data_IF_338930723369
#
_entry.id   IF_338930723369
#
_cell.length_a   1.000
_cell.length_b   1.000
_cell.length_c   1.000
_cell.angle_alpha   90.00
_cell.angle_beta   90.00
_cell.angle_gamma   90.00
#
_symmetry.space_group_name_H-M   'P 1'
#
loop_
_entity.id
_entity.type
_entity.pdbx_description
1 polymer ?
#
# COMPACT_ATOMS: atom_id res chain seq x y z
N UNK A 1 -13.75 2.13 31.00
CA UNK A 1 -14.31 1.08 29.43
C UNK A 1 -15.53 1.93 29.13
N UNK A 2 -16.40 2.48 30.03
CA UNK A 2 -17.88 3.25 29.16
C UNK A 2 -17.18 4.40 28.09
N UNK A 3 -16.63 5.44 29.22
CA UNK A 3 -15.89 6.13 28.18
C UNK A 3 -14.94 6.47 27.16
N UNK A 4 -14.27 5.39 27.69
CA UNK A 4 -13.50 4.76 26.30
C UNK A 4 -14.77 4.66 25.51
N UNK A 5 -15.43 3.72 25.23
CA UNK A 5 -16.55 3.53 24.49
C UNK A 5 -17.04 4.51 23.99
N UNK A 6 -17.71 5.22 24.61
CA UNK A 6 -17.70 6.44 24.21
C UNK A 6 -17.09 7.66 23.14
N UNK A 7 -15.82 7.67 24.04
CA UNK A 7 -14.46 8.37 23.19
C UNK A 7 -14.41 8.12 21.91
N UNK A 8 -14.72 6.37 21.81
CA UNK A 8 -14.09 6.12 20.38
C UNK A 8 -15.30 6.26 19.36
N UNK A 9 -16.48 6.20 19.35
CA UNK A 9 -17.66 6.54 19.08
C UNK A 9 -17.33 8.26 18.59
N UNK A 10 -17.04 8.78 19.72
CA UNK A 10 -17.09 10.53 19.42
C UNK A 10 -15.22 10.88 18.41
N UNK A 11 -14.81 9.78 17.89
CA UNK A 11 -13.64 10.03 17.57
C UNK A 11 -13.92 9.63 16.02
N UNK A 12 -14.88 8.88 15.96
CA UNK A 12 -15.19 7.98 14.42
C UNK A 12 -16.19 9.35 14.02
N UNK A 13 -16.96 9.96 14.93
CA UNK A 13 -17.62 11.22 14.20
C UNK A 13 -16.90 12.48 13.65
N UNK A 14 -16.26 12.84 14.81
CA UNK A 14 -15.17 13.97 14.26
C UNK A 14 -14.06 13.86 13.56
N UNK A 15 -13.75 12.50 13.17
CA UNK A 15 -13.11 12.15 11.92
C UNK A 15 -14.22 12.27 10.49
N UNK A 16 -14.83 12.31 10.63
CA UNK A 16 -15.75 12.02 9.21
C UNK A 16 -16.27 10.64 9.10
N UNK A 17 -16.03 9.48 9.94
CA UNK A 17 -16.02 8.04 9.13
C UNK A 17 -17.77 8.21 9.67
N UNK A 18 -18.39 8.84 10.47
CA UNK A 18 -19.85 8.51 11.09
C UNK A 18 -20.17 9.94 11.18
N UNK A 19 -21.90 10.55 10.99
CA UNK A 19 -22.50 11.21 11.20
C UNK A 19 -23.00 11.09 13.01
N UNK A 20 -23.28 12.10 13.66
CA UNK A 20 -23.39 12.69 14.83
C UNK A 20 -24.78 11.77 15.12
N UNK A 21 -26.05 11.21 13.79
CA UNK A 21 -27.07 10.78 13.93
C UNK A 21 -26.60 9.17 13.81
N UNK A 22 -25.49 8.79 13.71
CA UNK A 22 -25.16 7.29 13.81
C UNK A 22 -24.95 7.28 15.55
N UNK A 23 -24.42 8.30 16.41
CA UNK A 23 -23.70 7.81 17.62
C UNK A 23 -24.27 6.69 18.31
N UNK A 24 -25.26 6.07 18.64
CA UNK A 24 -26.61 5.38 19.49
C UNK A 24 -25.86 3.88 18.57
N UNK A 25 -25.90 3.94 17.33
CA UNK A 25 -25.79 2.96 16.36
C UNK A 25 -23.80 2.32 16.83
N UNK A 26 -22.85 3.28 16.56
CA UNK A 26 -21.63 3.19 16.55
C UNK A 26 -21.56 2.78 18.16
N UNK A 27 -22.11 3.49 19.45
CA UNK A 27 -21.67 2.48 21.11
C UNK A 27 -22.02 1.26 20.87
N UNK A 28 -24.04 1.07 20.30
CA UNK A 28 -24.50 -0.49 20.03
C UNK A 28 -23.70 -1.56 19.12
N UNK A 29 -22.86 -1.11 18.52
CA UNK A 29 -21.63 -1.81 17.46
C UNK A 29 -20.44 -2.51 18.30
N UNK A 30 -20.17 -1.16 19.27
CA UNK A 30 -18.99 -0.97 19.86
C UNK A 30 -19.28 -2.41 20.95
N UNK A 31 -20.46 -2.32 21.50
CA UNK A 31 -21.03 -2.99 22.75
C UNK A 31 -20.94 -4.65 22.28
N UNK A 32 -21.12 -4.84 21.13
CA UNK A 32 -21.05 -6.10 20.57
C UNK A 32 -20.07 -6.75 20.02
N UNK A 33 -19.15 -6.43 19.47
CA UNK A 33 -17.98 -6.28 19.73
C UNK A 33 -17.07 -6.66 20.78
N UNK A 34 -17.27 -6.05 21.69
CA UNK A 34 -17.14 -5.79 22.89
C UNK A 34 -17.74 -7.03 24.25
N UNK A 35 -18.26 -7.48 23.71
CA UNK A 35 -19.37 -8.64 24.11
C UNK A 35 -20.34 -8.23 25.39
N UNK A 36 -20.68 -6.57 25.42
CA UNK A 36 -21.42 -6.32 26.77
C UNK A 36 -23.01 -6.28 26.28
N UNK A 37 -23.66 -6.32 27.11
CA UNK A 37 -25.12 -6.18 27.58
C UNK A 37 -25.43 -4.75 27.29
N UNK A 38 -25.11 -3.93 28.12
CA UNK A 38 -25.57 -2.37 28.20
C UNK A 38 -24.25 -2.05 28.78
N UNK A 39 -24.40 -0.06 28.88
CA UNK A 39 -23.50 0.54 29.42
C UNK A 39 -24.27 1.29 29.78
N UNK A 40 -22.97 2.14 31.02
CA UNK A 40 -23.50 3.34 31.81
C UNK A 40 -23.02 4.63 30.83
N UNK A 41 -24.24 6.02 31.86
CA UNK A 41 -23.74 6.95 31.08
C UNK A 41 -22.23 7.58 31.45
N UNK A 42 -21.77 7.89 30.68
CA UNK A 42 -20.10 8.46 30.83
C UNK A 42 -19.47 9.33 30.12
N UNK A 43 -18.84 10.35 30.84
CA UNK A 43 -18.04 11.57 29.98
C UNK A 43 -17.38 10.46 28.56
N UNK A 44 -17.64 11.28 27.62
CA UNK A 44 -16.41 10.84 26.60
C UNK A 44 -15.06 10.80 27.29
N UNK A 45 -13.97 10.18 26.64
CA UNK A 45 -12.88 10.00 26.99
C UNK A 45 -11.92 10.39 25.26
N UNK A 46 -11.41 11.79 26.00
CA UNK A 46 -10.59 12.58 25.24
C UNK A 46 -9.40 12.16 24.48
N UNK A 47 -8.52 11.34 24.04
CA UNK A 47 -7.26 10.65 24.60
C UNK A 47 -7.41 10.10 22.79
N UNK A 48 -5.89 9.98 22.26
CA UNK A 48 -5.74 9.80 21.18
C UNK A 48 -6.41 8.14 20.84
N UNK A 49 -6.69 8.03 19.69
CA UNK A 49 -7.11 6.95 18.75
C UNK A 49 -6.11 5.67 19.45
N UNK A 50 -5.03 5.76 19.63
CA UNK A 50 -4.47 4.13 19.64
C UNK A 50 -4.30 3.85 21.35
N UNK A 51 -4.56 5.10 22.24
CA UNK A 51 -4.69 4.58 23.76
C UNK A 51 -6.26 4.14 24.05
N UNK A 52 -7.13 4.96 23.30
CA UNK A 52 -8.63 4.33 23.50
C UNK A 52 -8.87 3.02 22.82
N UNK A 53 -7.92 2.13 21.62
CA UNK A 53 -7.97 1.18 21.06
C UNK A 53 -7.01 0.20 21.96
N UNK A 54 -6.11 0.43 22.47
CA UNK A 54 -5.49 -0.02 23.85
C UNK A 54 -6.21 -0.50 25.08
N UNK A 55 -7.23 0.67 25.24
CA UNK A 55 -7.39 0.06 26.55
C UNK A 55 -8.82 -0.62 26.22
N UNK A 56 -9.61 -0.93 25.41
CA UNK A 56 -10.61 -1.54 24.84
C UNK A 56 -9.68 -2.94 24.59
N UNK A 57 -9.10 -3.15 24.01
CA UNK A 57 -8.33 -4.71 23.96
C UNK A 57 -7.96 -4.75 25.05
N UNK A 58 -6.96 -4.29 25.94
CA UNK A 58 -6.71 -4.70 27.37
C UNK A 58 -8.02 -5.08 28.39
N UNK A 59 -8.95 -4.45 27.84
CA UNK A 59 -10.13 -4.76 28.81
C UNK A 59 -10.62 -6.47 27.92
N UNK A 60 -10.83 -6.56 26.27
CA UNK A 60 -11.18 -7.89 25.94
C UNK A 60 -10.28 -8.93 26.82
N UNK A 61 -8.78 -8.59 26.42
CA UNK A 61 -7.69 -9.57 26.84
C UNK A 61 -8.07 -10.17 27.92
N UNK A 62 -8.41 -8.68 29.06
CA UNK A 62 -8.64 -9.52 30.47
C UNK A 62 -10.25 -10.33 30.98
N UNK A 63 -11.08 -9.78 30.23
CA UNK A 63 -12.31 -10.79 29.72
C UNK A 63 -12.13 -11.75 28.94
N UNK A 64 -11.15 -12.78 28.44
CA UNK A 64 -10.77 -13.47 27.67
C UNK A 64 -11.47 -13.45 26.06
N UNK A 65 -11.91 -11.98 25.94
CA UNK A 65 -12.59 -11.73 24.44
C UNK A 65 -11.25 -12.11 23.58
N UNK A 66 -10.10 -11.45 23.71
CA UNK A 66 -9.15 -11.54 22.98
C UNK A 66 -7.82 -12.38 23.47
N UNK A 67 -7.05 -12.81 22.87
CA UNK A 67 -5.83 -13.60 23.26
C UNK A 67 -5.11 -12.23 23.30
N UNK A 68 -3.56 -12.78 24.30
CA UNK A 68 -2.71 -11.77 25.20
C UNK A 68 -1.22 -11.93 24.00
N UNK A 69 -1.53 -11.91 22.82
CA UNK A 69 -0.57 -12.18 21.69
C UNK A 69 -0.72 -10.91 20.48
N UNK A 70 0.38 -10.37 20.07
CA UNK A 70 0.17 -9.06 19.19
C UNK A 70 -0.79 -9.23 17.82
N UNK A 71 -0.65 -10.22 17.55
CA UNK A 71 -1.88 -10.65 15.93
C UNK A 71 -3.02 -10.64 16.53
N UNK A 72 -3.26 -11.52 17.46
CA UNK A 72 -4.87 -11.18 18.17
C UNK A 72 -5.52 -9.43 18.76
N UNK A 73 -4.46 -9.27 19.14
CA UNK A 73 -5.03 -7.48 19.44
C UNK A 73 -5.02 -7.04 18.34
N UNK A 74 -4.21 -6.96 17.05
CA UNK A 74 -4.53 -6.39 15.93
C UNK A 74 -5.50 -6.89 15.05
N UNK A 75 -5.84 -8.16 14.96
CA UNK A 75 -6.94 -8.17 14.94
C UNK A 75 -8.12 -7.64 15.49
N UNK A 76 -7.96 -7.72 16.74
CA UNK A 76 -9.31 -7.12 17.78
C UNK A 76 -9.66 -5.59 17.54
N UNK A 77 -8.31 -4.77 17.09
CA UNK A 77 -8.82 -3.20 17.11
C UNK A 77 -8.65 -3.06 15.92
N UNK A 78 -8.61 -3.68 14.81
CA UNK A 78 -8.80 -3.82 13.94
C UNK A 78 -10.63 -4.31 13.78
N UNK A 79 -11.27 -5.01 14.25
CA UNK A 79 -12.55 -5.30 14.40
C UNK A 79 -13.44 -4.13 15.13
N UNK A 80 -12.97 -3.42 16.21
CA UNK A 80 -13.15 -2.22 16.67
C UNK A 80 -13.55 -1.32 15.73
N UNK A 81 -12.61 -0.50 14.89
CA UNK A 81 -12.14 0.16 13.65
C UNK A 81 -13.51 0.17 12.54
N UNK A 82 -13.35 -1.66 12.26
CA UNK A 82 -13.92 -2.08 11.39
C UNK A 82 -15.45 -1.38 11.79
N UNK A 83 -16.13 -2.02 13.17
CA UNK A 83 -17.48 -0.97 13.05
C UNK A 83 -17.95 -0.23 13.34
N UNK A 84 -17.19 0.97 13.36
CA UNK A 84 -16.93 2.45 12.56
C UNK A 84 -16.55 3.07 11.35
N UNK A 85 -16.31 1.92 10.98
CA UNK A 85 -15.86 2.26 9.08
C UNK A 85 -17.12 2.24 8.58
N UNK A 86 -17.43 3.08 7.38
CA UNK A 86 -18.05 3.42 6.22
C UNK A 86 -18.35 1.87 5.54
N UNK A 87 -19.71 1.77 5.23
CA UNK A 87 -19.50 0.49 3.90
C UNK A 87 -18.85 1.38 2.46
N UNK A 88 -18.19 0.23 1.85
CA UNK A 88 -17.65 0.41 0.66
C UNK A 88 -18.08 1.39 -0.84
N UNK A 89 -19.79 1.42 -0.32
CA UNK A 89 -19.77 2.33 -1.40
C UNK A 89 -19.93 3.52 -0.88
N UNK A 90 -19.94 4.20 0.19
CA UNK A 90 -20.34 5.81 0.93
C UNK A 90 -18.82 6.19 0.69
N UNK A 91 -17.78 5.09 0.72
CA UNK A 91 -16.02 5.84 0.69
C UNK A 91 -16.18 6.02 -0.96
N UNK A 92 -16.34 5.45 -1.88
CA UNK A 92 -16.04 5.47 -3.40
C UNK A 92 -16.90 6.40 -3.69
N UNK A 93 -18.08 6.61 -3.37
CA UNK A 93 -19.26 7.86 -3.53
C UNK A 93 -18.29 9.14 -3.47
N UNK A 94 -18.11 9.31 -2.04
CA UNK A 94 -17.33 10.43 -1.41
C UNK A 94 -15.87 10.65 -2.28
N UNK A 95 -15.05 9.71 -2.62
CA UNK A 95 -14.07 9.53 -3.31
C UNK A 95 -14.23 10.06 -4.66
N UNK A 96 -14.80 9.32 -5.39
CA UNK A 96 -15.31 10.13 -6.76
C UNK A 96 -16.05 11.48 -6.94
N UNK A 97 -16.88 11.70 -6.09
CA UNK A 97 -17.05 13.57 -5.99
C UNK A 97 -15.80 14.28 -5.97
N UNK A 98 -15.07 13.68 -5.08
CA UNK A 98 -13.88 14.86 -4.79
C UNK A 98 -13.26 15.08 -5.94
N UNK A 99 -13.33 13.47 -6.66
CA UNK A 99 -12.58 13.42 -7.57
C UNK A 99 -12.62 14.29 -8.72
N UNK A 100 -13.81 14.33 -9.14
CA UNK A 100 -14.71 15.03 -10.24
C UNK A 100 -14.31 16.71 -10.16
N UNK A 101 -13.92 17.26 -8.77
CA UNK A 101 -13.27 18.38 -8.26
C UNK A 101 -11.79 18.49 -8.77
N UNK A 102 -11.07 17.40 -7.91
CA UNK A 102 -9.71 17.57 -8.33
C UNK A 102 -8.88 16.67 -7.85
N UNK A 103 -8.86 15.15 -8.31
CA UNK A 103 -7.84 13.88 -8.13
C UNK A 103 -7.04 14.21 -6.96
N UNK A 104 -6.39 15.29 -6.76
CA UNK A 104 -5.38 15.76 -5.58
C UNK A 104 -6.29 15.62 -4.39
N UNK A 105 -7.43 16.29 -4.02
CA UNK A 105 -8.59 16.51 -3.14
C UNK A 105 -8.83 14.88 -2.77
N UNK A 106 -9.19 14.46 -3.54
CA UNK A 106 -9.81 12.62 -3.50
C UNK A 106 -8.59 11.91 -2.90
N UNK A 107 -7.27 12.11 -3.16
CA UNK A 107 -6.48 11.01 -2.93
C UNK A 107 -5.70 11.73 -1.36
N UNK A 108 -6.26 13.08 -1.19
CA UNK A 108 -5.49 13.77 0.13
C UNK A 108 -6.57 13.28 1.34
N UNK A 109 -7.95 13.44 1.08
CA UNK A 109 -9.19 12.38 1.58
C UNK A 109 -9.07 11.21 2.00
N UNK A 110 -8.53 10.22 0.84
CA UNK A 110 -8.47 8.88 1.28
C UNK A 110 -7.60 8.64 1.85
N UNK A 111 -6.65 9.17 1.53
CA UNK A 111 -5.04 8.92 2.70
C UNK A 111 -5.59 9.39 3.98
N UNK A 112 -5.96 10.17 4.22
CA UNK A 112 -6.39 10.76 5.88
C UNK A 112 -7.48 9.88 6.29
N UNK A 113 -8.63 9.25 5.19
CA UNK A 113 -9.61 8.34 5.69
C UNK A 113 -8.85 7.14 6.34
N UNK A 114 -7.71 6.83 5.45
CA UNK A 114 -6.90 5.41 5.36
C UNK A 114 -6.25 5.60 6.91
N UNK A 115 -5.87 6.44 7.49
CA UNK A 115 -5.21 7.04 8.70
C UNK A 115 -6.17 6.80 9.64
N UNK A 116 -7.51 7.45 9.79
CA UNK A 116 -8.57 7.82 10.56
C UNK A 116 -9.09 6.58 10.99
N UNK A 117 -9.44 5.53 10.29
CA UNK A 117 -9.79 4.24 10.54
C UNK A 117 -8.75 3.30 10.93
N UNK A 118 -7.54 3.46 10.99
CA UNK A 118 -6.49 2.98 11.89
C UNK A 118 -6.05 1.92 10.86
N UNK A 119 -6.36 1.89 10.05
CA UNK A 119 -5.87 0.97 8.61
C UNK A 119 -4.24 1.37 8.23
N UNK A 120 -3.81 2.59 8.79
CA UNK A 120 -2.64 3.14 8.13
C UNK A 120 -2.17 3.76 9.82
N UNK A 121 -1.68 3.02 11.00
CA UNK A 121 -0.89 3.26 12.08
C UNK A 121 -0.32 4.28 12.65
N UNK A 122 -0.73 5.72 12.55
CA UNK A 122 -0.30 6.70 12.52
C UNK A 122 0.88 6.45 13.94
N UNK A 123 0.39 5.75 15.14
CA UNK A 123 1.52 5.65 15.82
C UNK A 123 2.86 4.45 15.92
N UNK A 124 2.52 3.46 15.37
CA UNK A 124 3.94 2.97 15.01
C UNK A 124 4.55 3.63 13.70
N UNK A 125 3.89 4.41 12.77
CA UNK A 125 4.40 5.05 11.94
C UNK A 125 5.33 6.22 12.20
N UNK A 126 4.94 6.95 13.46
CA UNK A 126 5.47 7.49 14.19
C UNK A 126 7.05 7.00 14.74
N UNK A 127 7.28 5.76 15.26
CA UNK A 127 8.49 5.43 15.48
C UNK A 127 9.04 4.97 14.22
N UNK A 128 9.03 5.34 13.50
CA UNK A 128 10.27 5.05 11.72
C UNK A 128 11.38 6.15 11.99
N UNK A 129 12.34 6.01 11.56
CA UNK A 129 13.32 6.87 11.48
C UNK A 129 13.32 7.12 10.34
N UNK A 130 13.79 8.57 10.08
CA UNK A 130 14.04 9.08 8.65
C UNK A 130 15.24 10.05 8.33
N UNK A 131 16.26 10.34 7.60
CA UNK A 131 17.37 11.58 7.32
C UNK A 131 17.57 10.96 5.92
N UNK A 132 18.20 12.36 5.59
CA UNK A 132 18.97 12.63 4.85
C UNK A 132 20.68 12.16 4.47
N UNK A 133 20.91 11.77 3.68
CA UNK A 133 22.21 11.20 3.54
C UNK A 133 23.23 11.81 2.22
N UNK A 134 23.87 13.11 2.69
CA UNK A 134 24.67 13.50 1.61
C UNK A 134 26.00 12.90 1.09
N UNK A 135 25.81 12.19 -0.07
CA UNK A 135 27.37 11.43 -0.94
C UNK A 135 27.41 11.97 -2.31
N UNK A 136 28.37 10.93 -2.47
CA UNK A 136 28.99 11.63 -4.29
C UNK A 136 27.77 11.46 -5.23
N UNK A 137 26.47 10.91 -5.02
CA UNK A 137 25.12 10.85 -5.80
C UNK A 137 24.02 11.99 -5.46
N UNK A 138 24.64 12.77 -4.56
CA UNK A 138 23.76 14.12 -4.15
C UNK A 138 22.93 13.47 -2.61
N UNK A 139 21.71 13.83 -2.53
CA UNK A 139 20.81 13.51 -0.99
C UNK A 139 20.57 12.19 -1.43
N UNK A 140 20.41 11.66 -0.48
CA UNK A 140 19.52 9.99 -0.60
C UNK A 140 19.11 10.19 0.70
N UNK A 141 17.64 9.76 0.95
CA UNK A 141 16.94 9.27 1.95
C UNK A 141 17.17 8.36 1.89
N UNK A 142 17.24 7.81 3.43
CA UNK A 142 17.34 6.67 4.19
C UNK A 142 16.14 6.87 5.25
N UNK A 143 15.54 5.63 5.53
CA UNK A 143 14.43 5.05 6.31
C UNK A 143 14.71 3.78 7.10
N UNK A 144 14.72 3.93 8.37
CA UNK A 144 14.09 2.43 8.83
C UNK A 144 12.98 2.48 9.43
N UNK A 145 12.19 1.44 8.65
CA UNK A 145 10.88 1.28 8.89
C UNK A 145 10.86 0.25 10.25
N UNK A 146 10.12 0.74 11.29
CA UNK A 146 10.00 0.12 12.66
C UNK A 146 8.73 -0.12 12.96
N UNK A 147 7.43 0.53 11.79
CA UNK A 147 6.44 0.25 12.36
C UNK A 147 6.08 -0.89 11.52
N UNK A 148 6.84 -1.25 10.13
CA UNK A 148 6.41 -3.37 10.09
C UNK A 148 6.89 -4.20 11.00
N UNK A 149 5.73 -5.07 11.94
CA UNK A 149 6.12 -5.62 12.94
C UNK A 149 6.92 -7.04 12.72
N UNK A 150 8.26 -7.22 13.27
CA UNK A 150 9.03 -8.23 13.03
C UNK A 150 7.81 -9.65 13.43
N UNK A 151 7.80 -10.38 12.66
CA UNK A 151 6.93 -11.48 12.46
C UNK A 151 7.78 -12.68 14.10
N UNK A 152 7.17 -12.54 15.03
CA UNK A 152 7.75 -13.70 15.96
C UNK A 152 7.61 -15.02 15.68
N UNK A 153 8.61 -15.46 15.96
CA UNK A 153 8.86 -16.85 15.81
C UNK A 153 8.05 -17.79 15.87
N UNK A 154 7.48 -17.37 17.40
CA UNK A 154 6.06 -18.36 17.66
C UNK A 154 4.77 -17.98 16.76
N UNK A 155 4.54 -16.48 16.29
CA UNK A 155 3.30 -16.14 15.74
C UNK A 155 3.69 -17.27 13.99
N UNK A 156 5.14 -16.72 13.79
CA UNK A 156 5.56 -17.72 12.31
C UNK A 156 5.51 -19.12 12.54
N UNK A 157 5.56 -20.31 13.35
CA UNK A 157 5.21 -21.44 13.79
C UNK A 157 3.29 -21.63 13.65
N UNK A 158 3.05 -21.07 14.72
CA UNK A 158 1.42 -21.04 14.69
C UNK A 158 1.39 -20.73 13.51
N UNK A 159 1.65 -19.91 12.20
CA UNK A 159 0.62 -19.50 11.22
C UNK A 159 0.71 -20.96 10.20
N UNK A 160 2.25 -21.71 10.45
CA UNK A 160 2.48 -23.04 9.67
C UNK A 160 1.41 -23.94 10.13
N UNK A 161 0.95 -23.95 11.07
CA UNK A 161 0.40 -24.79 11.47
C UNK A 161 -1.47 -24.87 11.60
N UNK A 162 -1.53 -23.51 11.31
CA UNK A 162 -2.83 -22.76 11.20
C UNK A 162 -3.91 -23.63 9.65
N UNK A 163 -4.90 -23.76 9.72
CA UNK A 163 -5.53 -24.36 8.26
C UNK A 163 -5.37 -23.00 7.30
N UNK A 164 -5.16 -23.79 5.60
CA UNK A 164 -4.72 -22.73 4.62
C UNK A 164 -5.85 -22.48 4.32
N UNK A 165 -6.50 -21.59 4.38
CA UNK A 165 -8.01 -21.09 4.05
C UNK A 165 -7.53 -20.17 2.48
N UNK A 166 -7.99 -21.09 1.43
CA UNK A 166 -8.36 -20.15 0.00
C UNK A 166 -8.85 -19.46 -0.11
N UNK A 167 -8.97 -18.51 1.16
CA UNK A 167 -9.82 -16.99 1.01
C UNK A 167 -9.71 -16.41 1.74
N UNK A 168 -8.77 -14.84 1.60
CA UNK A 168 -8.54 -14.20 0.48
C UNK A 168 -7.37 -15.39 -0.08
N UNK A 169 -6.90 -15.10 -1.72
CA UNK A 169 -6.51 -15.80 -2.13
C UNK A 169 -4.74 -15.12 -1.58
N UNK A 170 -5.08 -13.99 -1.65
CA UNK A 170 -3.38 -13.13 -0.94
C UNK A 170 -3.84 -12.28 -0.61
N UNK A 171 -2.71 -11.05 0.04
CA UNK A 171 -3.10 -9.74 0.73
C UNK A 171 -3.64 -8.96 -0.05
N UNK A 172 -3.81 -9.51 -1.23
CA UNK A 172 -3.87 -7.83 -2.54
C UNK A 172 -5.25 -8.19 -3.24
N UNK A 173 -5.51 -8.98 -3.02
CA UNK A 173 -6.94 -9.60 -3.46
C UNK A 173 -8.28 -8.59 -3.04
N UNK A 174 -9.21 -8.42 -3.97
CA UNK A 174 -10.03 -7.50 -3.35
C UNK A 174 -11.01 -8.18 -2.02
N UNK A 175 -11.01 -9.57 -2.30
CA UNK A 175 -11.89 -9.99 -1.05
C UNK A 175 -11.15 -9.84 0.00
N UNK A 176 -9.95 -8.99 0.08
CA UNK A 176 -9.73 -8.38 1.48
C UNK A 176 -10.34 -7.49 2.00
N UNK A 177 -11.01 -6.48 1.36
CA UNK A 177 -12.00 -4.88 1.82
C UNK A 177 -13.43 -6.09 2.89
N UNK A 178 -12.86 -5.43 4.11
CA UNK A 178 -13.49 -5.91 5.45
C UNK A 178 -13.86 -7.51 5.61
N UNK A 179 -12.66 -7.71 5.35
CA UNK A 179 -12.26 -9.47 5.95
C UNK A 179 -11.76 -9.31 7.22
N UNK A 180 -12.12 -9.96 8.07
CA UNK A 180 -11.73 -10.06 9.52
C UNK A 180 -10.81 -10.66 9.83
N UNK A 181 -9.92 -11.42 9.03
CA UNK A 181 -8.01 -11.71 9.51
C UNK A 181 -8.62 -12.83 9.93
N UNK A 182 -7.05 -13.54 10.32
CA UNK A 182 -7.02 -14.43 11.27
C UNK A 182 -5.71 -14.64 11.43
N UNK A 183 -4.92 -16.19 12.03
CA UNK A 183 -3.85 -15.72 12.97
C UNK A 183 -2.21 -15.88 11.13
N UNK A 184 -2.89 -16.20 10.88
CA UNK A 184 -1.88 -15.95 8.99
C UNK A 184 -2.45 -14.80 8.39
N UNK A 185 -3.70 -14.43 8.85
CA UNK A 185 -3.44 -13.39 7.50
C UNK A 185 -4.25 -12.01 8.17
N UNK A 186 -3.66 -10.73 7.89
CA UNK A 186 -4.66 -9.35 8.34
C UNK A 186 -5.70 -9.40 8.67
N UNK A 187 -5.96 -8.77 9.27
CA UNK A 187 -7.66 -7.96 9.55
C UNK A 187 -7.27 -6.63 8.28
N UNK A 188 -8.66 -6.49 7.56
CA UNK A 188 -9.30 -5.81 6.84
C UNK A 188 -10.67 -5.12 6.79
N UNK A 189 -10.94 -4.97 8.20
CA UNK A 189 -12.71 -4.73 8.28
C UNK A 189 -12.19 -3.57 8.07
N UNK A 190 -11.56 -2.30 8.19
CA UNK A 190 -11.14 -0.93 8.60
C UNK A 190 -10.49 -0.47 6.99
N UNK A 191 -10.28 -1.46 5.88
CA UNK A 191 -9.50 -1.19 4.54
C UNK A 191 -10.83 -1.18 3.72
N UNK A 192 -10.71 0.15 2.80
CA UNK A 192 -10.91 0.15 1.34
C UNK A 192 -10.41 0.38 0.50
N UNK A 193 -11.04 0.05 -0.90
CA UNK A 193 -10.35 -0.04 -1.79
C UNK A 193 -11.41 0.74 -2.92
N UNK A 194 -10.71 1.43 -3.98
CA UNK A 194 -11.02 2.72 -4.99
C UNK A 194 -11.12 2.12 -5.86
N UNK A 195 -11.97 1.86 -7.12
CA UNK A 195 -11.70 1.07 -8.23
C UNK A 195 -11.46 2.08 -9.32
N UNK A 196 -10.40 1.91 -10.02
CA UNK A 196 -9.91 2.29 -11.27
C UNK A 196 -10.11 1.34 -12.32
N UNK A 197 -9.54 1.96 -13.76
CA UNK A 197 -9.71 1.76 -14.97
C UNK A 197 -8.06 1.69 -15.41
N UNK A 198 -7.36 1.02 -15.94
CA UNK A 198 -6.12 1.04 -16.57
C UNK A 198 -5.80 0.32 -17.62
N UNK A 199 -6.32 0.78 -18.77
CA UNK A 199 -5.87 0.61 -20.42
C UNK A 199 -7.70 -0.28 -20.11
N UNK A 200 -8.48 0.12 -20.18
CA UNK A 200 -9.59 -0.57 -19.76
C UNK A 200 -9.80 -1.65 -19.12
N UNK A 201 -8.88 -2.66 -18.02
CA UNK A 201 -9.07 -3.49 -17.38
C UNK A 201 -9.42 -2.61 -15.75
N UNK A 202 -9.90 -3.66 -14.95
CA UNK A 202 -10.64 -3.28 -13.83
C UNK A 202 -9.11 -3.22 -13.00
N UNK A 203 -8.87 -2.66 -11.98
CA UNK A 203 -7.99 -2.19 -11.21
C UNK A 203 -8.44 -1.80 -9.81
N UNK A 204 -7.79 -1.54 -8.19
CA UNK A 204 -7.99 -0.98 -7.19
C UNK A 204 -6.58 -0.32 -7.02
N UNK A 205 -7.22 1.17 -6.45
CA UNK A 205 -6.06 1.64 -5.72
C UNK A 205 -6.24 1.43 -3.70
N UNK A 206 -5.31 1.29 -3.57
CA UNK A 206 -5.28 1.04 -1.82
C UNK A 206 -3.94 1.73 -1.66
N UNK A 207 -3.66 2.98 -0.36
CA UNK A 207 -2.93 2.79 0.74
C UNK A 207 -2.18 1.92 1.07
N UNK A 208 -1.02 1.61 1.22
CA UNK A 208 -0.13 0.89 2.12
C UNK A 208 -0.34 1.17 3.50
N UNK A 209 -0.46 0.36 4.67
CA UNK A 209 -0.20 0.48 5.55
C UNK A 209 1.00 0.31 6.51
N UNK A 210 2.32 0.33 5.31
CA UNK A 210 3.34 0.75 5.90
C UNK A 210 3.94 1.78 4.68
N UNK A 211 4.30 3.06 5.53
CA UNK A 211 4.67 4.29 4.99
C UNK A 211 6.07 4.36 4.66
N UNK A 212 6.59 3.69 3.35
CA UNK A 212 7.82 4.12 3.15
C UNK A 212 8.10 5.52 2.51
N UNK A 213 6.76 6.47 2.09
CA UNK A 213 7.39 7.61 1.51
C UNK A 213 5.59 8.13 2.16
N UNK A 214 5.57 9.67 1.60
CA UNK A 214 4.08 9.97 1.65
C UNK A 214 3.19 9.55 0.69
N UNK A 215 2.35 9.11 0.93
CA UNK A 215 0.87 8.47 0.34
C UNK A 215 1.10 6.90 -0.31
N UNK A 216 2.26 6.20 -0.14
CA UNK A 216 2.76 5.26 -0.58
C UNK A 216 0.92 4.68 -0.75
N UNK A 217 1.15 3.87 -2.02
CA UNK A 217 -0.17 3.39 -2.55
C UNK A 217 0.17 2.19 -3.08
N UNK A 218 -0.79 1.08 -3.35
CA UNK A 218 -0.78 -0.17 -4.27
C UNK A 218 -1.83 0.06 -5.10
N UNK A 219 -1.67 0.01 -6.28
CA UNK A 219 -2.69 0.16 -7.32
C UNK A 219 -2.45 -1.52 -7.83
N UNK A 220 -3.70 -2.27 -7.48
CA UNK A 220 -4.03 -4.06 -7.67
C UNK A 220 -4.71 -4.47 -8.79
N UNK A 221 -4.44 -5.13 -9.67
CA UNK A 221 -5.39 -5.50 -10.58
C UNK A 221 -6.31 -6.53 -9.77
N UNK A 222 -7.51 -5.99 -10.54
CA UNK A 222 -9.11 -6.91 -9.69
C UNK A 222 -8.99 -8.34 -10.24
N UNK A 223 -8.04 -9.35 -10.82
CA UNK A 223 -7.41 -9.84 -11.64
C UNK A 223 -6.25 -11.14 -10.76
N UNK A 224 -6.81 -12.01 -9.56
CA UNK A 224 -5.21 -12.54 -9.20
C UNK A 224 -4.29 -13.35 -10.50
N UNK A 225 -3.98 -12.67 -11.16
CA UNK A 225 -2.50 -12.83 -12.17
C UNK A 225 -1.07 -12.57 -11.66
N UNK A 226 -0.17 -13.74 -11.79
CA UNK A 226 0.96 -13.12 -11.52
C UNK A 226 1.61 -12.29 -12.28
N UNK A 227 2.37 -11.35 -11.59
CA UNK A 227 2.91 -10.43 -12.35
C UNK A 227 4.28 -10.39 -13.08
N UNK A 228 3.88 -9.65 -14.15
CA UNK A 228 4.55 -9.53 -15.63
C UNK A 228 4.60 -7.99 -16.28
N UNK A 229 6.16 -8.23 -16.47
CA UNK A 229 6.91 -6.70 -16.32
C UNK A 229 6.84 -6.98 -18.57
N UNK A 230 5.84 -6.16 -19.27
CA UNK A 230 5.91 -6.14 -20.12
C UNK A 230 4.89 -4.85 -21.13
N UNK A 231 5.52 -4.99 -22.45
CA UNK A 231 4.43 -3.49 -22.64
C UNK A 231 3.37 -2.98 -21.76
N UNK A 232 2.42 -3.98 -22.06
CA UNK A 232 0.94 -3.79 -21.22
C UNK A 232 1.39 -3.19 -19.67
N UNK A 233 2.56 -3.33 -19.00
CA UNK A 233 2.77 -3.17 -18.22
C UNK A 233 3.20 -1.59 -18.03
N UNK A 234 3.98 -1.02 -19.06
CA UNK A 234 4.72 0.12 -19.34
C UNK A 234 3.04 0.69 -19.63
N UNK A 235 2.85 0.68 -20.39
CA UNK A 235 1.39 1.09 -20.97
C UNK A 235 0.33 1.51 -19.74
N UNK A 236 -0.09 0.77 -18.94
CA UNK A 236 -0.81 0.45 -17.53
C UNK A 236 0.04 1.68 -16.60
N UNK A 237 1.08 1.79 -16.93
CA UNK A 237 1.86 2.80 -15.62
C UNK A 237 1.98 3.88 -16.25
N UNK A 238 1.94 4.09 -17.47
CA UNK A 238 1.86 5.78 -17.93
C UNK A 238 0.30 6.42 -18.12
N UNK A 239 -0.59 5.54 -17.98
CA UNK A 239 -2.19 5.18 -18.02
C UNK A 239 -2.11 5.73 -16.42
N UNK A 240 -1.74 5.15 -15.34
CA UNK A 240 -2.33 5.55 -14.26
C UNK A 240 -1.53 7.14 -13.48
N UNK A 241 -0.51 7.15 -14.35
CA UNK A 241 -0.12 9.09 -13.61
C UNK A 241 -0.53 9.89 -14.98
N UNK A 242 -1.96 9.67 -15.81
CA UNK A 242 -2.80 10.36 -16.49
C UNK A 242 -4.30 10.17 -15.56
N UNK A 243 -4.42 9.58 -14.74
CA UNK A 243 -5.41 9.18 -13.76
C UNK A 243 -5.38 9.84 -12.50
N UNK A 244 -4.20 9.58 -12.03
CA UNK A 244 -3.44 10.55 -10.62
C UNK A 244 -2.23 11.53 -11.36
N UNK A 245 -1.86 12.58 -11.79
CA UNK A 245 -0.79 13.30 -12.28
C UNK A 245 0.11 13.90 -11.52
N UNK A 246 -0.39 13.55 -10.24
CA UNK A 246 0.34 14.36 -9.25
C UNK A 246 1.64 13.20 -8.04
N UNK A 247 0.97 11.86 -8.82
CA UNK A 247 1.92 10.36 -8.26
C UNK A 247 2.76 9.93 -9.61
N UNK A 248 3.86 9.45 -8.95
CA UNK A 248 4.54 8.16 -9.54
C UNK A 248 4.10 6.88 -9.20
N UNK A 249 4.20 5.83 -10.14
CA UNK A 249 3.79 4.77 -9.96
C UNK A 249 4.81 3.65 -10.65
N UNK A 250 5.26 2.76 -9.72
CA UNK A 250 6.31 1.52 -10.11
C UNK A 250 5.87 0.28 -9.95
N UNK A 251 6.78 -0.51 -10.69
CA UNK A 251 6.38 -2.35 -10.77
C UNK A 251 7.70 -2.72 -9.64
N UNK A 252 6.92 -3.75 -9.44
CA UNK A 252 7.98 -4.75 -8.83
C UNK A 252 8.82 -5.41 -9.82
N UNK A 253 10.41 -6.16 -9.46
CA UNK A 253 10.68 -7.03 -10.42
C UNK A 253 9.62 -7.96 -10.99
N UNK A 254 9.95 -8.98 -11.80
CA UNK A 254 8.83 -9.77 -12.10
C UNK A 254 9.47 -11.18 -11.72
N UNK A 255 10.60 -11.06 -11.39
CA UNK A 255 11.80 -12.64 -10.93
C UNK A 255 12.22 -12.69 -9.34
N UNK A 256 11.41 -13.60 -8.90
CA UNK A 256 11.45 -14.13 -7.79
C UNK A 256 13.11 -13.50 -7.09
N UNK A 257 14.39 -13.89 -7.69
CA UNK A 257 15.49 -13.44 -7.21
C UNK A 257 15.95 -11.95 -7.15
N UNK A 258 15.21 -11.27 -7.80
CA UNK A 258 15.39 -9.87 -7.89
C UNK A 258 14.64 -9.39 -6.39
N UNK A 259 13.62 -10.10 -5.57
CA UNK A 259 13.26 -10.07 -4.36
C UNK A 259 12.05 -9.09 -4.53
N UNK A 260 11.04 -9.64 -5.34
CA UNK A 260 9.59 -8.98 -5.78
C UNK A 260 8.55 -9.41 -4.72
N UNK A 261 7.77 -8.97 -3.90
CA UNK A 261 7.04 -9.11 -2.99
C UNK A 261 5.61 -9.54 -3.89
N UNK A 262 5.07 -10.82 -3.73
CA UNK A 262 3.64 -10.82 -3.66
C UNK A 262 3.37 -10.79 -5.52
N UNK A 263 4.20 -11.62 -5.90
CA UNK A 263 4.19 -12.12 -7.49
C UNK A 263 3.42 -12.71 -7.78
N UNK A 264 2.72 -13.33 -7.57
CA UNK A 264 1.42 -14.06 -7.88
C UNK A 264 -0.36 -13.10 -8.25
N UNK A 265 0.19 -12.14 -7.87
CA UNK A 265 -0.92 -10.79 -7.79
C UNK A 265 -0.43 -9.76 -8.82
N UNK A 266 -0.73 -9.33 -9.83
CA UNK A 266 -0.58 -8.01 -10.45
C UNK A 266 -0.33 -7.23 -9.46
N UNK A 267 -0.03 -6.02 -9.18
CA UNK A 267 0.30 -5.27 -8.93
C UNK A 267 1.52 -4.11 -8.91
N UNK A 268 1.06 -2.69 -8.44
CA UNK A 268 2.18 -1.51 -8.89
C UNK A 268 2.08 -1.03 -7.44
N UNK A 269 3.58 -0.39 -7.74
CA UNK A 269 3.56 0.46 -6.17
C UNK A 269 3.71 2.23 -6.29
N UNK A 270 3.12 2.81 -5.83
CA UNK A 270 2.73 4.39 -6.46
C UNK A 270 2.82 5.26 -5.06
N UNK A 271 2.76 6.55 -4.86
CA UNK A 271 2.48 7.55 -4.19
C UNK A 271 2.98 8.99 -4.53
N UNK A 272 2.28 9.94 -3.57
CA UNK A 272 2.68 11.11 -4.06
C UNK A 272 4.17 11.58 -3.33
N UNK A 273 5.20 11.31 -4.01
CA UNK A 273 6.73 11.46 -3.77
C UNK A 273 7.57 11.40 -4.98
N UNK A 274 8.29 12.54 -4.96
CA UNK A 274 9.50 12.77 -5.59
C UNK A 274 11.16 11.83 -5.36
N UNK A 275 11.36 11.55 -5.93
CA UNK A 275 12.90 10.31 -5.42
C UNK A 275 13.94 11.28 -5.75
N UNK A 276 14.92 11.43 -4.92
CA UNK A 276 15.92 11.90 -5.17
C UNK A 276 16.74 11.53 -6.62
N UNK A 277 16.66 10.20 -7.31
CA UNK A 277 16.77 9.67 -8.37
C UNK A 277 16.29 10.29 -9.19
N UNK A 278 15.16 10.88 -9.10
CA UNK A 278 14.35 11.92 -10.05
C UNK A 278 15.17 13.06 -10.03
N UNK A 279 15.75 13.77 -9.63
CA UNK A 279 16.07 14.49 -9.52
C UNK A 279 17.72 14.56 -10.13
N UNK A 280 18.02 13.33 -10.07
CA UNK A 280 19.41 13.16 -10.07
C UNK A 280 19.70 13.22 -11.98
N UNK A 281 20.97 13.77 -12.05
CA UNK A 281 21.65 14.29 -13.09
C UNK A 281 21.94 13.37 -14.58
N UNK A 282 21.82 13.32 -15.71
CA UNK A 282 21.98 12.59 -16.82
C UNK A 282 23.59 12.85 -16.78
N UNK A 283 24.00 11.41 -15.97
CA UNK A 283 25.52 11.59 -16.27
C UNK A 283 26.00 11.37 -18.19
N UNK A 284 24.97 10.35 -18.68
CA UNK A 284 25.59 10.36 -20.25
C UNK A 284 24.33 10.07 -21.35
N UNK A 285 24.26 11.02 -21.56
CA UNK A 285 22.97 10.84 -23.06
C UNK A 285 23.11 9.68 -24.05
N UNK A 286 22.05 9.20 -24.30
CA UNK A 286 21.99 8.12 -25.13
C UNK A 286 20.81 8.56 -26.30
N UNK A 287 20.74 8.16 -27.39
CA UNK A 287 19.88 8.02 -28.60
C UNK A 287 19.73 6.62 -29.09
N UNK A 288 18.30 6.91 -29.46
CA UNK A 288 18.17 5.18 -30.17
C UNK A 288 17.17 5.54 -31.35
N UNK A 289 17.90 5.11 -32.46
CA UNK A 289 17.51 5.09 -33.62
C UNK A 289 16.25 4.95 -34.00
N UNK A 290 14.99 5.64 -34.26
CA UNK A 290 13.78 5.47 -34.36
C UNK A 290 13.29 6.13 -33.74
N UNK A 291 13.69 6.80 -32.31
CA UNK A 291 12.82 7.16 -31.48
C UNK A 291 13.67 8.52 -31.02
N UNK A 292 13.20 8.99 -32.06
CA UNK A 292 14.06 10.58 -32.35
C UNK A 292 13.36 12.08 -31.12
N UNK A 293 12.00 11.40 -30.48
CA UNK A 293 11.10 12.27 -30.15
C UNK A 293 11.25 11.68 -28.73
N UNK A 294 12.39 10.92 -28.34
CA UNK A 294 12.54 10.21 -26.71
C UNK A 294 14.49 10.92 -25.93
N UNK A 295 14.05 11.93 -25.64
CA UNK A 295 14.96 11.80 -24.84
C UNK A 295 15.36 10.43 -24.01
N UNK A 296 16.81 10.06 -23.90
CA UNK A 296 17.11 9.03 -23.33
C UNK A 296 18.48 9.28 -22.69
N UNK A 297 18.97 8.80 -20.97
CA UNK A 297 20.42 9.11 -20.92
C UNK A 297 20.21 8.25 -19.57
N UNK A 298 21.83 7.95 -19.08
CA UNK A 298 21.80 7.29 -18.19
C UNK A 298 22.47 8.35 -16.88
N UNK A 299 21.09 7.83 -15.86
CA UNK A 299 21.58 8.83 -14.75
C UNK A 299 22.51 8.78 -13.82
N UNK A 300 22.85 9.51 -13.05
CA UNK A 300 24.16 9.35 -12.37
C UNK A 300 23.49 8.79 -11.21
N UNK A 301 23.63 7.38 -10.66
CA UNK A 301 22.73 6.75 -9.65
C UNK A 301 23.40 5.94 -8.90
N UNK A 302 23.20 5.32 -7.84
CA UNK A 302 24.53 3.90 -7.00
C UNK A 302 24.26 2.87 -7.87
N UNK A 303 22.83 3.08 -8.41
CA UNK A 303 22.18 1.49 -9.39
C UNK A 303 21.71 2.06 -10.73
N UNK A 304 22.12 1.01 -11.51
CA UNK A 304 22.08 1.20 -13.18
C UNK A 304 20.65 1.73 -13.45
N UNK A 305 20.67 3.00 -13.74
CA UNK A 305 19.46 3.25 -14.67
C UNK A 305 19.25 4.60 -15.91
N UNK A 306 18.28 4.04 -16.50
CA UNK A 306 18.11 4.43 -17.80
C UNK A 306 16.78 5.56 -17.85
N UNK A 307 16.98 6.51 -17.87
CA UNK A 307 15.80 7.09 -17.55
C UNK A 307 15.60 7.62 -18.80
N UNK A 308 14.01 7.84 -19.59
CA UNK A 308 13.16 7.92 -21.00
C UNK A 308 12.26 9.27 -20.62
N UNK A 309 12.16 10.02 -21.65
CA UNK A 309 11.09 11.29 -21.10
C UNK A 309 10.59 11.41 -23.02
N UNK A 310 9.58 11.61 -23.18
CA UNK A 310 9.26 11.71 -24.31
C UNK A 310 7.25 12.47 -23.86
N UNK A 311 6.78 13.34 -24.73
CA UNK A 311 5.23 13.34 -24.40
C UNK A 311 4.58 12.42 -25.45
N UNK A 312 5.10 11.23 -26.11
CA UNK A 312 4.54 10.35 -27.29
C UNK A 312 4.52 8.74 -26.23
N UNK A 313 3.48 8.41 -25.09
CA UNK A 313 3.53 7.76 -24.78
C UNK A 313 3.27 6.21 -25.35
N UNK A 314 3.07 6.18 -26.53
CA UNK A 314 3.45 4.97 -26.86
C UNK A 314 4.63 4.82 -27.28
N UNK A 315 5.67 5.24 -28.09
CA UNK A 315 7.00 5.36 -28.39
C UNK A 315 7.77 5.23 -26.66
N UNK A 316 7.50 6.08 -25.83
CA UNK A 316 7.96 5.63 -24.17
C UNK A 316 7.83 3.75 -24.37
N UNK A 317 6.68 3.59 -24.33
CA UNK A 317 6.18 1.99 -23.95
C UNK A 317 6.86 1.00 -24.98
N UNK A 318 7.00 1.41 -26.50
CA UNK A 318 7.79 0.51 -27.29
C UNK A 318 9.19 0.49 -27.13
N UNK A 319 10.11 2.01 -26.74
CA UNK A 319 11.40 1.80 -26.48
C UNK A 319 11.80 1.07 -25.10
N UNK A 320 10.72 1.21 -24.32
CA UNK A 320 11.45 0.73 -23.34
C UNK A 320 10.85 -0.95 -22.71
N UNK A 321 10.00 -1.25 -23.79
CA UNK A 321 9.75 -2.62 -24.23
C UNK A 321 10.63 -3.20 -25.10
N UNK A 322 11.29 -2.98 -25.84
CA UNK A 322 12.66 -2.87 -26.74
C UNK A 322 13.65 -3.11 -25.81
N UNK A 323 13.97 -2.14 -24.80
CA UNK A 323 15.35 -2.50 -24.27
C UNK A 323 15.17 -3.31 -22.96
N UNK A 324 13.73 -3.23 -22.74
CA UNK A 324 13.93 -4.98 -21.89
C UNK A 324 14.04 -6.07 -22.15
N UNK A 325 13.88 -6.26 -23.36
CA UNK A 325 13.96 -7.33 -24.30
C UNK A 325 15.01 -7.87 -24.68
N UNK A 326 16.40 -6.29 -25.26
CA UNK A 326 17.56 -6.43 -25.54
C UNK A 326 18.51 -7.01 -23.92
N UNK A 327 17.98 -6.35 -22.83
CA UNK A 327 18.29 -6.97 -21.08
C UNK A 327 17.78 -8.02 -20.93
N UNK A 328 16.83 -8.45 -21.26
CA UNK A 328 16.33 -9.76 -20.74
C UNK A 328 17.34 -10.92 -21.50
N UNK A 329 18.29 -11.00 -22.15
CA UNK A 329 18.88 -11.46 -23.31
C UNK A 329 20.39 -11.13 -23.29
N UNK A 330 20.37 -10.13 -22.60
CA UNK A 330 22.26 -9.70 -22.61
C UNK A 330 23.02 -10.44 -21.41
N UNK A 331 23.86 -11.09 -22.06
CA UNK A 331 25.43 -11.54 -21.08
C UNK A 331 26.25 -11.05 -21.56
N UNK A 332 27.29 -10.54 -20.19
CA UNK A 332 28.68 -9.88 -20.15
C UNK A 332 29.43 -11.02 -19.44
N UNK A 333 30.21 -11.98 -19.42
CA UNK A 333 30.72 -12.47 -18.33
C UNK A 333 31.84 -12.19 -18.04
N UNK A 334 32.86 -11.24 -18.80
CA UNK A 334 33.50 -9.98 -17.76
C UNK A 334 33.23 -9.53 -16.94
N UNK A 335 31.96 -8.84 -17.11
CA UNK A 335 31.66 -8.49 -15.78
C UNK A 335 30.36 -9.43 -14.79
N UNK A 336 30.87 -10.39 -15.58
CA UNK A 336 30.04 -11.07 -14.08
C UNK A 336 28.38 -11.64 -14.57
N UNK A 337 27.86 -10.81 -15.85
CA UNK A 337 26.41 -10.62 -16.13
C UNK A 337 25.79 -11.79 -17.11
N UNK A 338 25.33 -12.61 -16.46
CA UNK A 338 24.89 -13.72 -17.56
C UNK A 338 22.82 -13.33 -17.50
N UNK A 339 22.64 -13.97 -18.47
CA UNK A 339 21.20 -13.38 -18.62
C UNK A 339 20.01 -14.56 -17.84
N UNK A 340 20.79 -15.86 -18.01
CA UNK A 340 20.36 -16.77 -17.22
C UNK A 340 20.78 -18.02 -16.71
N UNK A 341 21.20 -18.95 -15.88
CA UNK A 341 21.75 -20.28 -15.49
C UNK A 341 20.89 -21.01 -15.31
N UNK A 342 21.33 -22.17 -15.92
CA UNK A 342 19.92 -23.35 -16.13
C UNK A 342 18.85 -23.30 -16.90
N UNK A 343 18.42 -22.39 -17.73
CA UNK A 343 17.50 -21.85 -17.68
C UNK A 343 16.90 -21.05 -16.87
N UNK A 344 17.00 -20.81 -15.50
CA UNK A 344 16.54 -19.73 -15.17
C UNK A 344 16.84 -18.49 -15.25
N UNK A 345 15.87 -16.94 -15.71
CA UNK A 345 16.24 -16.06 -15.70
C UNK A 345 17.02 -15.20 -14.91
N UNK A 346 18.27 -14.26 -15.10
CA UNK A 346 18.36 -13.55 -13.81
C UNK A 346 18.09 -11.73 -14.38
N UNK A 347 18.02 -11.42 -15.39
CA UNK A 347 17.32 -10.24 -16.10
C UNK A 347 16.13 -9.48 -16.29
N UNK A 348 15.87 -8.37 -15.59
CA UNK A 348 14.42 -8.00 -15.13
C UNK A 348 14.88 -6.47 -15.27
N UNK A 349 13.78 -5.69 -15.08
CA UNK A 349 14.01 -4.33 -14.33
C UNK A 349 12.66 -4.09 -13.48
N UNK A 350 12.35 -2.99 -12.80
CA UNK A 350 11.83 -1.98 -11.93
C UNK A 350 11.68 -0.81 -12.57
N UNK A 351 10.31 -0.71 -13.35
CA UNK A 351 10.28 0.21 -14.54
C UNK A 351 9.50 1.60 -13.04
N UNK A 352 9.88 2.52 -13.33
CA UNK A 352 9.09 3.72 -12.45
C UNK A 352 8.57 4.82 -13.64
N UNK A 353 7.75 5.67 -13.60
CA UNK A 353 6.64 6.70 -13.84
C UNK A 353 6.30 7.59 -13.52
#
# INVERSE_FOLDING_TARGET
>A
MNGTIYGLADYAIRCGLLQEDDRTWAVNRLLEVMRLDAIEAAEPEREPLHVLLERLTEEAVTRGICADDQVSRDLFDTKLMGALTPAPHEVREKFRALYDESPWQATDWFYEFSQDTNYIRRDRIAKDQKWVYEGKYGALDITINLSKPEKDPRAIAAAKLAPQAGYPKCQLCAENEGYAGRMNHPARQNHRLIPMTLCGESWYLQYSPYVYYNEHCICLSAKHAPMRIDRACFEKLLDFVTVLPHYFIGSNADLPIVGGSILSHEHFQGGHYEFAMERAEIEKAVRFRGYADVEAGIVRWPLSVLRLRSENRAQLAELAEKILNAWRGYSDPDAFVFAQTDGEPHNTITPIV
#
